data_IF_127813144300
#
_entry.id   IF_127813144300
#
_cell.length_a   1.000
_cell.length_b   1.000
_cell.length_c   1.000
_cell.angle_alpha   90.00
_cell.angle_beta   90.00
_cell.angle_gamma   90.00
#
_symmetry.space_group_name_H-M   'P 1'
#
loop_
_entity.id
_entity.type
_entity.pdbx_description
1 polymer ?
#
# COMPACT_ATOMS: atom_id res chain seq x y z
N UNK A 1 4.03 -16.77 34.33
CA UNK A 1 4.77 -16.40 33.47
C UNK A 1 3.75 -14.74 33.60
N UNK A 2 4.54 -13.15 32.73
CA UNK A 2 3.38 -12.40 33.24
C UNK A 2 4.07 -11.79 31.80
N UNK A 3 3.59 -11.71 31.29
CA UNK A 3 3.71 -10.31 29.59
C UNK A 3 3.92 -8.77 30.01
N UNK A 4 4.69 -8.27 29.19
CA UNK A 4 4.82 -6.96 29.44
C UNK A 4 4.40 -6.19 28.27
N UNK A 5 4.04 -5.41 28.11
CA UNK A 5 3.96 -4.56 26.40
C UNK A 5 5.74 -3.91 26.61
N UNK A 6 6.20 -3.78 25.32
CA UNK A 6 6.87 -3.26 25.01
C UNK A 6 6.96 -2.61 23.62
N UNK A 7 7.87 -1.27 22.89
CA UNK A 7 7.53 -0.29 22.06
C UNK A 7 8.14 -1.79 20.98
N UNK A 8 7.61 -1.45 19.51
CA UNK A 8 8.63 -2.23 18.26
C UNK A 8 9.90 -1.64 17.90
N UNK A 9 11.07 -2.53 18.03
CA UNK A 9 12.29 -1.92 17.09
C UNK A 9 12.08 -1.65 16.20
N UNK A 10 13.25 -1.44 14.99
CA UNK A 10 13.21 -1.40 14.06
C UNK A 10 13.66 -2.93 12.88
N UNK A 11 13.86 -4.15 13.95
CA UNK A 11 14.27 -4.93 13.44
C UNK A 11 12.92 -6.30 14.03
N UNK A 12 11.55 -5.51 14.46
CA UNK A 12 10.56 -6.08 14.51
C UNK A 12 9.80 -6.02 13.43
N UNK A 13 8.80 -7.37 13.15
CA UNK A 13 8.35 -7.18 12.22
C UNK A 13 6.74 -6.64 12.23
N UNK A 14 6.86 -5.63 11.27
CA UNK A 14 5.62 -4.78 11.29
C UNK A 14 4.32 -5.41 11.20
N UNK A 15 3.41 -5.72 12.34
CA UNK A 15 2.19 -6.02 12.19
C UNK A 15 0.87 -5.26 12.04
N UNK A 16 1.09 -3.94 12.83
CA UNK A 16 0.08 -3.00 12.82
C UNK A 16 0.11 -1.31 12.62
N UNK A 17 0.51 -0.99 11.97
CA UNK A 17 0.22 0.43 11.49
C UNK A 17 -0.44 1.21 12.36
N UNK A 18 0.29 2.49 12.93
CA UNK A 18 0.04 2.71 13.99
C UNK A 18 -0.72 4.43 14.39
N UNK A 19 -0.51 4.82 12.81
CA UNK A 19 -1.26 5.61 11.88
C UNK A 19 -1.10 7.03 12.79
N UNK A 20 -0.35 8.02 13.37
CA UNK A 20 -0.33 9.22 13.66
C UNK A 20 -0.52 9.90 12.96
N UNK A 21 -0.45 11.15 13.46
CA UNK A 21 -0.37 12.15 12.39
C UNK A 21 0.62 12.47 11.66
N UNK A 22 1.71 12.63 12.49
CA UNK A 22 2.85 12.26 12.25
C UNK A 22 3.59 11.07 10.85
N UNK A 23 2.59 9.99 10.84
CA UNK A 23 2.83 8.92 10.29
C UNK A 23 2.15 8.96 8.95
N UNK A 24 0.66 9.58 8.84
CA UNK A 24 -0.03 10.36 7.72
C UNK A 24 0.72 11.21 7.16
N UNK A 25 1.42 12.38 7.62
CA UNK A 25 2.35 13.06 7.01
C UNK A 25 3.48 12.86 6.04
N UNK A 26 3.68 11.52 6.40
CA UNK A 26 4.87 11.12 5.56
C UNK A 26 4.83 9.73 4.94
N UNK A 27 3.14 9.39 5.19
CA UNK A 27 2.51 8.46 4.47
C UNK A 27 2.56 9.14 2.71
N UNK A 28 1.81 10.24 3.27
CA UNK A 28 1.37 11.02 2.04
C UNK A 28 2.46 11.71 1.43
N UNK A 29 4.12 11.77 1.80
CA UNK A 29 5.04 11.99 0.91
C UNK A 29 5.88 10.48 0.08
N UNK A 30 5.65 9.49 0.82
CA UNK A 30 5.69 7.99 -0.05
C UNK A 30 4.70 7.90 -1.06
N UNK A 31 3.32 8.37 -0.95
CA UNK A 31 2.36 8.11 -2.03
C UNK A 31 2.80 9.09 -3.66
N UNK A 32 3.18 10.13 -3.01
CA UNK A 32 3.65 10.68 -4.03
C UNK A 32 4.80 10.35 -4.93
N UNK A 33 6.20 10.23 -3.97
CA UNK A 33 6.59 8.95 -4.55
C UNK A 33 6.33 7.84 -5.62
N UNK A 34 5.22 7.02 -4.49
CA UNK A 34 4.54 5.53 -5.26
C UNK A 34 4.70 6.17 -6.79
N UNK A 35 3.36 7.18 -6.73
CA UNK A 35 3.17 7.57 -8.22
C UNK A 35 3.82 8.15 -8.93
N UNK A 36 4.98 8.68 -8.70
CA UNK A 36 6.22 8.55 -9.79
C UNK A 36 6.95 7.21 -10.32
N UNK A 37 7.05 6.05 -9.10
CA UNK A 37 7.62 4.94 -9.61
C UNK A 37 6.62 3.95 -10.11
N UNK A 38 5.45 4.48 -10.15
CA UNK A 38 3.94 3.92 -10.95
C UNK A 38 4.56 4.47 -12.57
N UNK A 39 4.32 5.92 -12.69
CA UNK A 39 4.64 6.33 -13.43
C UNK A 39 5.86 6.05 -14.81
N UNK A 40 6.88 6.06 -14.17
CA UNK A 40 8.23 6.17 -14.59
C UNK A 40 8.73 4.75 -14.34
N UNK A 41 8.64 3.69 -13.96
CA UNK A 41 8.70 2.22 -13.47
C UNK A 41 7.61 0.91 -13.70
N UNK A 42 6.65 1.43 -14.00
CA UNK A 42 5.51 1.05 -13.52
C UNK A 42 5.39 -0.26 -12.48
N UNK A 43 5.63 -0.02 -11.59
CA UNK A 43 5.83 0.01 -10.02
C UNK A 43 4.45 -0.14 -9.17
N UNK A 44 3.80 -0.87 -9.23
CA UNK A 44 2.72 -0.77 -7.60
C UNK A 44 2.84 -1.23 -6.98
N UNK A 45 2.04 -0.52 -5.67
CA UNK A 45 2.03 -0.59 -4.43
C UNK A 45 0.77 -1.25 -4.11
N UNK A 46 0.45 -2.27 -3.15
CA UNK A 46 -0.29 -2.98 -2.81
C UNK A 46 -0.10 -3.47 -1.43
N UNK A 47 -0.88 -4.51 -0.84
CA UNK A 47 -1.43 -5.00 0.44
C UNK A 47 -1.00 -4.07 1.44
N UNK A 48 -1.34 -4.77 2.88
CA UNK A 48 -0.83 -4.58 4.26
C UNK A 48 0.04 -3.16 4.38
N UNK A 49 1.47 -3.87 3.55
CA UNK A 49 2.71 -2.89 3.94
C UNK A 49 2.90 -2.23 3.04
N UNK A 50 2.65 -2.44 1.58
CA UNK A 50 2.75 -1.74 -0.01
C UNK A 50 1.51 -0.55 0.18
N UNK A 51 0.41 0.05 1.16
CA UNK A 51 -0.38 0.31 1.40
C UNK A 51 -0.50 1.29 2.68
N UNK A 52 0.58 1.05 3.85
CA UNK A 52 0.01 1.64 5.11
C UNK A 52 -0.91 0.94 5.74
N UNK A 53 -1.71 0.23 5.83
CA UNK A 53 -3.21 -0.11 6.08
C UNK A 53 -3.44 -1.61 6.47
N UNK A 54 -4.13 -1.56 7.33
CA UNK A 54 -4.43 -2.80 8.28
C UNK A 54 -5.33 -3.48 7.29
N UNK A 55 -5.27 -4.98 6.98
CA UNK A 55 -6.10 -5.60 5.93
C UNK A 55 -6.39 -6.93 6.77
N UNK A 56 -7.37 -7.31 6.82
CA UNK A 56 -7.99 -8.74 6.52
C UNK A 56 -7.61 -8.96 5.77
N UNK A 57 -7.51 -10.84 5.41
CA UNK A 57 -7.38 -11.70 4.46
C UNK A 57 -8.52 -10.85 3.57
N UNK A 58 -9.64 -11.19 3.72
CA UNK A 58 -10.55 -10.87 2.75
C UNK A 58 -10.19 -9.58 1.95
N UNK A 59 -10.03 -8.60 2.80
CA UNK A 59 -9.88 -7.29 2.28
C UNK A 59 -8.73 -7.38 1.49
N UNK A 60 -7.23 -8.22 1.85
CA UNK A 60 -6.24 -8.10 0.60
C UNK A 60 -6.85 -9.07 -0.35
N UNK A 61 -7.64 -10.27 -0.44
CA UNK A 61 -8.31 -10.40 -1.70
C UNK A 61 -8.46 -9.44 -2.23
N UNK A 62 -10.23 -9.07 -1.92
CA UNK A 62 -10.70 -8.07 -2.55
C UNK A 62 -9.85 -7.11 -3.03
N UNK A 63 -9.00 -6.71 -2.57
CA UNK A 63 -8.09 -5.59 -2.60
C UNK A 63 -7.08 -6.16 -4.21
N UNK A 64 -6.54 -6.80 -4.13
CA UNK A 64 -5.55 -7.35 -5.16
C UNK A 64 -6.65 -7.94 -6.53
N UNK A 65 -7.94 -8.50 -6.48
CA UNK A 65 -8.93 -8.10 -7.09
C UNK A 65 -9.00 -7.16 -7.63
N UNK A 66 -9.48 -6.23 -7.31
CA UNK A 66 -10.29 -5.00 -7.87
C UNK A 66 -8.55 -4.18 -8.36
N UNK A 67 -7.37 -4.42 -7.44
CA UNK A 67 -6.37 -3.60 -8.55
C UNK A 67 -5.98 -4.39 -10.22
N UNK A 68 -6.28 -6.16 -9.74
CA UNK A 68 -6.50 -6.33 -11.54
C UNK A 68 -7.71 -5.97 -11.84
N UNK A 69 -8.65 -6.00 -12.23
CA UNK A 69 -9.74 -5.72 -12.52
C UNK A 69 -10.00 -4.01 -13.60
N UNK A 70 -9.47 -2.93 -12.26
CA UNK A 70 -9.35 -1.53 -12.85
C UNK A 70 -7.97 -1.34 -13.06
N UNK A 71 -7.18 -2.03 -12.98
CA UNK A 71 -5.81 -1.14 -12.97
C UNK A 71 -5.08 -2.14 -14.19
N UNK A 72 -4.50 -3.27 -13.40
CA UNK A 72 -3.48 -4.07 -14.56
C UNK A 72 -4.42 -4.80 -16.21
N UNK A 73 -5.63 -5.62 -16.18
CA UNK A 73 -6.18 -5.86 -16.67
C UNK A 73 -6.32 -4.86 -18.13
N UNK A 74 -7.35 -3.80 -17.81
CA UNK A 74 -7.23 -2.75 -18.75
C UNK A 74 -5.70 -2.12 -19.37
N UNK A 75 -4.52 -2.10 -18.82
CA UNK A 75 -3.58 -2.05 -19.07
C UNK A 75 -2.77 -3.09 -20.34
N UNK A 76 -3.00 -3.93 -19.56
CA UNK A 76 -2.51 -5.06 -19.98
C UNK A 76 -3.18 -5.50 -21.60
N UNK A 77 -4.23 -5.39 -21.67
CA UNK A 77 -5.07 -5.99 -22.92
C UNK A 77 -5.59 -4.13 -23.41
N UNK A 78 -5.71 -3.53 -23.36
CA UNK A 78 -5.87 -2.39 -24.17
C UNK A 78 -5.11 -1.20 -24.14
N UNK A 79 -3.89 -1.11 -23.15
CA UNK A 79 -3.26 -0.10 -23.67
C UNK A 79 -3.54 1.14 -22.30
N UNK A 80 -4.17 0.96 -21.70
CA UNK A 80 -4.67 2.09 -20.51
C UNK A 80 -3.57 2.15 -19.46
N UNK A 81 -3.02 3.84 -19.34
CA UNK A 81 -2.14 4.26 -18.28
C UNK A 81 -2.48 3.52 -17.37
N UNK A 82 -1.23 3.27 -16.48
CA UNK A 82 -1.33 2.62 -14.78
C UNK A 82 -1.79 3.81 -14.04
N UNK A 83 -1.78 5.05 -14.27
CA UNK A 83 -2.13 6.26 -14.16
C UNK A 83 -2.98 7.13 -14.21
N UNK A 84 -4.16 7.37 -13.93
CA UNK A 84 -5.23 8.41 -14.66
C UNK A 84 -5.09 9.36 -13.41
N UNK A 85 -5.22 10.71 -13.81
CA UNK A 85 -5.57 11.85 -13.24
C UNK A 85 -6.37 11.85 -12.75
N UNK A 86 -6.74 11.80 -11.33
CA UNK A 86 -7.63 11.99 -10.86
C UNK A 86 -8.12 10.51 -8.98
N UNK A 87 -7.35 9.97 -8.88
CA UNK A 87 -7.17 8.91 -8.04
C UNK A 87 -6.07 9.62 -6.88
#
# INVERSE_FOLDING_TARGET
MREYSRFAEDDDEPYYPINTEADRALLATYRARAKSETASSKVLFGGRLGTYQYLDMHMAIASALNMYDNVLAPHLRDGVPLLQDGA
#
